data_IF_766457325594
#
_entry.id   IF_766457325594
#
_cell.length_a   1.000
_cell.length_b   1.000
_cell.length_c   1.000
_cell.angle_alpha   90.00
_cell.angle_beta   90.00
_cell.angle_gamma   90.00
#
_symmetry.space_group_name_H-M   'P 1'
#
loop_
_entity.id
_entity.type
_entity.pdbx_description
1 polymer ?
#
# COMPACT_ATOMS: atom_id res chain seq x y z
N UNK A 1 22.66 13.16 -9.23
CA UNK A 1 21.38 12.93 -10.37
C UNK A 1 21.15 11.58 -11.16
N UNK A 2 22.06 11.00 -11.58
CA UNK A 2 21.90 10.07 -12.36
C UNK A 2 21.90 8.63 -11.05
N UNK A 3 22.30 8.84 -10.01
CA UNK A 3 22.06 7.66 -9.10
C UNK A 3 21.05 7.49 -8.98
N UNK A 4 20.14 9.20 -8.44
CA UNK A 4 18.90 8.83 -8.29
C UNK A 4 17.51 8.72 -8.90
N UNK A 5 18.01 8.48 -10.38
CA UNK A 5 17.29 8.02 -10.95
C UNK A 5 17.15 6.47 -11.39
N UNK A 6 18.50 6.37 -11.53
CA UNK A 6 18.70 4.84 -11.48
C UNK A 6 17.63 3.84 -10.03
N UNK A 7 17.62 4.80 -9.09
CA UNK A 7 17.58 3.95 -7.63
C UNK A 7 15.70 4.33 -7.98
N UNK A 8 15.14 5.19 -8.72
CA UNK A 8 13.57 5.40 -8.92
C UNK A 8 13.07 4.49 -9.83
N UNK A 9 14.12 4.66 -11.17
CA UNK A 9 13.73 2.96 -11.86
C UNK A 9 13.64 1.70 -11.49
N UNK A 10 14.68 1.33 -10.99
CA UNK A 10 14.78 -0.12 -9.90
C UNK A 10 13.47 0.18 -8.96
N UNK A 11 13.14 0.92 -8.65
CA UNK A 11 11.56 1.10 -7.29
C UNK A 11 10.61 1.04 -8.19
N UNK A 12 10.80 1.76 -9.36
CA UNK A 12 9.42 1.36 -10.56
C UNK A 12 9.13 -0.02 -10.98
N UNK A 13 10.42 -0.77 -11.21
CA UNK A 13 10.47 -2.26 -11.65
C UNK A 13 10.05 -3.30 -10.04
N UNK A 14 10.62 -2.76 -9.68
CA UNK A 14 10.02 -3.73 -8.39
C UNK A 14 8.73 -3.25 -7.70
N UNK A 15 8.05 -2.02 -8.23
CA UNK A 15 6.62 -1.94 -7.83
C UNK A 15 5.77 -2.75 -8.53
N UNK A 16 6.26 -3.24 -10.19
CA UNK A 16 5.44 -3.20 -11.27
C UNK A 16 5.23 -4.63 -11.06
N UNK A 17 5.47 -6.00 -10.42
CA UNK A 17 4.99 -7.05 -10.22
C UNK A 17 3.99 -6.91 -9.07
N UNK A 18 4.47 -6.06 -7.72
CA UNK A 18 3.45 -6.11 -7.00
C UNK A 18 1.85 -5.56 -7.10
N UNK A 19 2.24 -4.80 -8.69
CA UNK A 19 0.74 -4.29 -8.84
C UNK A 19 -0.31 -4.81 -9.74
N UNK A 20 0.54 -6.16 -10.71
CA UNK A 20 0.33 -7.16 -11.38
C UNK A 20 -0.02 -7.98 -11.42
N UNK A 21 1.03 -9.07 -10.56
CA UNK A 21 1.09 -10.42 -10.36
C UNK A 21 -0.29 -11.29 -9.69
N UNK A 22 -0.69 -10.11 -8.07
CA UNK A 22 -1.63 -10.52 -7.93
C UNK A 22 -3.20 -10.70 -8.74
N UNK A 23 -3.61 -9.63 -9.79
CA UNK A 23 -4.34 -9.86 -11.10
C UNK A 23 -4.70 -11.00 -11.29
N UNK A 24 -3.11 -11.05 -12.15
CA UNK A 24 -3.00 -12.15 -13.17
C UNK A 24 -3.23 -13.30 -12.34
N UNK A 25 -2.78 -14.22 -11.09
CA UNK A 25 -2.93 -15.17 -10.31
C UNK A 25 -4.68 -14.96 -10.37
N UNK A 26 -5.36 -14.06 -10.02
CA UNK A 26 -6.42 -14.48 -9.94
C UNK A 26 -7.61 -14.37 -11.31
N UNK A 27 -6.49 -14.14 -12.21
CA UNK A 27 -7.02 -14.29 -13.42
C UNK A 27 -6.84 -15.88 -13.98
N UNK A 28 -5.90 -16.67 -13.43
CA UNK A 28 -5.82 -17.98 -13.79
C UNK A 28 -4.59 -18.03 -14.36
N UNK A 29 -3.54 -16.99 -14.95
CA UNK A 29 -2.54 -16.73 -15.26
C UNK A 29 -1.11 -17.14 -14.53
N UNK A 30 -1.05 -18.10 -14.15
CA UNK A 30 -0.07 -18.25 -12.98
C UNK A 30 1.64 -18.14 -13.65
N UNK A 31 1.52 -18.67 -15.38
CA UNK A 31 2.77 -18.49 -15.91
C UNK A 31 3.37 -17.69 -16.31
N UNK A 32 2.15 -16.64 -16.72
CA UNK A 32 2.56 -15.16 -17.13
C UNK A 32 3.04 -14.76 -16.32
N UNK A 33 2.28 -14.56 -15.01
CA UNK A 33 2.56 -13.87 -13.80
C UNK A 33 3.89 -14.00 -13.20
N UNK A 34 4.26 -15.09 -13.16
CA UNK A 34 5.90 -15.84 -12.64
C UNK A 34 6.58 -15.20 -13.49
N UNK A 35 6.69 -15.47 -14.85
CA UNK A 35 7.38 -15.05 -16.22
C UNK A 35 7.81 -13.22 -16.00
N UNK A 36 6.70 -12.57 -15.97
CA UNK A 36 6.40 -11.30 -15.68
C UNK A 36 7.18 -10.98 -14.67
N UNK A 37 6.90 -11.33 -13.40
CA UNK A 37 8.00 -11.24 -11.68
C UNK A 37 9.44 -11.12 -12.01
N UNK A 38 9.62 -12.53 -12.69
CA UNK A 38 11.11 -12.78 -13.00
C UNK A 38 11.40 -11.43 -14.01
N UNK A 39 11.27 -11.33 -15.16
CA UNK A 39 11.54 -10.58 -15.98
C UNK A 39 11.87 -8.68 -15.49
N UNK A 40 10.90 -8.55 -14.64
CA UNK A 40 11.12 -6.91 -13.93
C UNK A 40 11.62 -7.32 -13.09
N UNK A 41 11.84 -8.14 -11.96
CA UNK A 41 12.96 -8.06 -11.09
C UNK A 41 14.29 -8.25 -11.56
N UNK A 42 14.51 -9.06 -12.90
CA UNK A 42 16.14 -9.40 -13.56
C UNK A 42 16.29 -8.33 -14.09
N UNK A 43 15.50 -7.46 -14.57
CA UNK A 43 15.54 -5.52 -14.58
C UNK A 43 15.77 -4.69 -13.59
N UNK A 44 15.48 -5.18 -12.85
CA UNK A 44 15.49 -4.11 -11.08
C UNK A 44 17.17 -4.43 -10.64
N UNK A 45 17.29 -5.91 -11.13
CA UNK A 45 18.57 -6.12 -10.21
C UNK A 45 19.76 -5.66 -11.69
N UNK A 46 19.46 -5.66 -12.56
CA UNK A 46 20.43 -5.08 -13.59
C UNK A 46 20.54 -3.26 -13.02
N UNK A 47 19.79 -2.57 -12.88
CA UNK A 47 19.77 -1.10 -12.83
C UNK A 47 19.92 -1.09 -11.51
N UNK A 48 20.25 -1.34 -10.46
CA UNK A 48 21.02 -2.04 -9.17
C UNK A 48 22.10 -2.33 -9.13
N UNK A 49 22.70 -2.98 -10.19
CA UNK A 49 24.08 -3.43 -10.55
C UNK A 49 25.03 -2.15 -11.01
N UNK A 50 23.98 -1.94 -12.12
CA UNK A 50 24.62 -0.45 -12.65
C UNK A 50 25.03 0.37 -12.00
N UNK A 51 23.97 1.07 -11.05
CA UNK A 51 23.56 1.97 -10.27
C UNK A 51 25.10 1.41 -9.18
N UNK A 52 25.45 0.63 -8.31
CA UNK A 52 26.04 0.40 -7.52
C UNK A 52 27.48 0.08 -8.07
N UNK A 53 27.99 0.01 -8.98
CA UNK A 53 28.90 -0.18 -9.93
C UNK A 53 29.72 0.51 -11.23
N UNK A 54 28.53 1.02 -11.88
CA UNK A 54 29.26 2.32 -13.05
C UNK A 54 28.82 3.50 -12.86
N UNK A 55 28.03 3.79 -11.28
CA UNK A 55 28.30 4.99 -11.26
C UNK A 55 28.88 5.29 -9.81
N UNK A 56 29.78 6.32 -9.86
CA UNK A 56 30.91 7.03 -8.79
C UNK A 56 29.98 7.79 -8.09
N UNK A 57 30.53 8.02 -6.71
CA UNK A 57 31.28 7.18 -6.28
C UNK A 57 30.40 6.00 -5.91
N UNK A 58 31.41 4.59 -5.98
CA UNK A 58 30.90 3.56 -6.01
C UNK A 58 29.78 3.14 -4.74
N UNK A 59 28.81 2.07 -4.86
CA UNK A 59 27.78 1.52 -3.63
C UNK A 59 27.96 0.36 -3.74
N UNK A 60 27.46 -0.20 -2.79
CA UNK A 60 27.02 -1.93 -2.67
C UNK A 60 25.83 -2.28 -3.22
N UNK A 61 25.36 -3.39 -3.50
CA UNK A 61 23.42 -3.60 -4.36
C UNK A 61 22.85 -3.38 -3.00
N UNK A 62 23.16 -3.72 -1.73
CA UNK A 62 22.68 -3.61 -0.39
C UNK A 62 22.14 -2.70 -0.61
N UNK A 63 23.15 -1.67 -0.47
CA UNK A 63 22.62 -0.26 -0.20
C UNK A 63 21.71 0.48 -0.95
N UNK A 64 21.67 0.47 -2.59
CA UNK A 64 21.60 0.48 -3.91
C UNK A 64 19.61 0.08 -3.06
N UNK A 65 19.48 -1.22 -3.22
CA UNK A 65 18.73 -1.99 -3.07
C UNK A 65 17.76 -1.66 -1.74
N UNK A 66 18.09 -1.06 -0.83
CA UNK A 66 17.51 -0.87 0.04
C UNK A 66 17.13 1.00 0.14
N UNK A 67 17.88 1.62 -0.71
CA UNK A 67 17.20 2.58 -1.38
C UNK A 67 15.87 2.72 -2.28
N UNK A 68 16.07 1.91 -3.13
CA UNK A 68 15.06 1.65 -4.39
C UNK A 68 14.07 1.13 -3.36
N UNK A 69 13.93 0.35 -2.19
CA UNK A 69 12.93 0.07 -1.38
C UNK A 69 12.39 0.53 -0.55
N UNK A 70 13.78 1.96 -0.30
CA UNK A 70 12.91 3.05 0.40
C UNK A 70 12.05 3.85 -0.21
N UNK A 71 12.04 3.99 -1.78
CA UNK A 71 11.71 5.00 -2.47
C UNK A 71 10.30 4.20 -2.60
N UNK A 72 9.84 3.35 -2.62
CA UNK A 72 8.53 2.21 -2.32
C UNK A 72 7.87 2.86 -0.88
N UNK A 73 8.88 3.18 -0.07
CA UNK A 73 8.48 3.32 1.42
C UNK A 73 8.91 1.83 2.29
N UNK A 74 9.11 1.10 1.75
CA UNK A 74 9.75 -0.45 2.22
C UNK A 74 11.08 0.14 3.14
N UNK A 75 10.55 1.28 3.97
CA UNK A 75 11.63 1.14 4.76
C UNK A 75 10.93 0.94 6.39
N UNK A 76 11.99 1.28 7.36
CA UNK A 76 11.40 1.28 8.82
C UNK A 76 10.94 2.47 8.91
N UNK A 77 10.05 2.36 9.74
CA UNK A 77 8.97 3.44 9.88
C UNK A 77 10.12 4.79 10.74
N UNK A 78 9.75 5.70 10.29
CA UNK A 78 10.59 6.85 10.86
C UNK A 78 9.78 7.97 11.76
N UNK A 79 9.84 8.25 12.89
CA UNK A 79 9.04 8.73 13.73
C UNK A 79 9.97 9.24 14.69
N UNK A 80 9.39 10.76 15.03
CA UNK A 80 10.08 11.97 15.65
C UNK A 80 10.77 11.55 16.60
N UNK A 81 10.75 10.35 17.25
CA UNK A 81 11.22 10.28 18.72
C UNK A 81 12.17 8.93 18.77
N UNK A 82 13.12 8.77 19.73
CA UNK A 82 13.86 8.19 19.92
C UNK A 82 13.23 6.76 20.56
N UNK A 83 12.97 5.74 19.95
CA UNK A 83 12.41 4.59 20.01
C UNK A 83 13.20 3.33 19.80
N UNK A 84 13.74 2.09 20.35
CA UNK A 84 14.03 1.08 20.32
C UNK A 84 13.51 0.36 19.24
N UNK A 85 14.44 0.03 18.71
CA UNK A 85 13.64 -0.73 17.15
C UNK A 85 12.56 -1.46 17.47
N UNK A 86 12.66 -2.38 18.13
CA UNK A 86 11.07 -3.39 18.69
C UNK A 86 10.43 -2.92 19.18
N UNK A 87 10.38 -1.45 19.66
CA UNK A 87 8.96 -0.59 20.33
C UNK A 87 8.08 0.20 19.02
N UNK A 88 9.51 0.60 17.92
CA UNK A 88 9.09 1.23 17.01
C UNK A 88 7.79 0.21 15.85
N UNK A 89 7.94 -1.21 15.69
CA UNK A 89 7.46 -2.02 15.04
C UNK A 89 6.69 -2.17 15.79
N UNK A 90 6.07 -3.03 17.02
CA UNK A 90 5.15 -2.94 17.81
C UNK A 90 3.99 -2.28 17.67
N UNK A 91 5.00 -0.85 18.04
CA UNK A 91 3.76 0.34 18.00
C UNK A 91 3.04 0.98 16.94
N UNK A 92 4.18 1.28 15.42
CA UNK A 92 3.85 1.81 14.45
C UNK A 92 3.51 0.39 13.72
N UNK A 93 3.66 -0.54 13.62
CA UNK A 93 3.18 -1.72 12.29
C UNK A 93 2.50 -2.77 12.85
N UNK A 94 1.92 -2.64 14.15
CA UNK A 94 1.05 -4.01 14.52
C UNK A 94 0.16 -3.13 15.21
N UNK A 95 0.36 -2.38 16.44
CA UNK A 95 -0.84 -1.75 17.80
C UNK A 95 -1.56 -0.58 17.07
N UNK A 96 -0.97 0.56 16.42
CA UNK A 96 -1.46 1.27 16.15
C UNK A 96 -2.33 1.16 14.68
N UNK A 97 -1.95 0.48 13.81
CA UNK A 97 -2.62 0.22 12.29
C UNK A 97 -3.52 -0.69 12.93
N UNK A 98 -3.79 -2.59 13.66
CA UNK A 98 -4.63 -2.63 13.68
C UNK A 98 -6.14 -2.21 14.44
N UNK A 99 -5.73 -1.16 15.51
CA UNK A 99 -6.55 -0.37 16.19
C UNK A 99 -7.30 0.69 15.60
N UNK A 100 -6.22 1.30 14.48
CA UNK A 100 -7.08 2.16 13.28
C UNK A 100 -7.72 1.23 12.28
N UNK A 101 -7.75 -0.04 12.27
CA UNK A 101 -8.38 -0.68 11.33
C UNK A 101 -9.32 -0.57 12.13
N UNK A 102 -9.58 -1.83 13.32
CA UNK A 102 -11.36 -1.85 13.96
C UNK A 102 -11.76 -0.12 14.06
N UNK A 103 -11.39 0.75 14.07
CA UNK A 103 -11.93 1.87 13.81
C UNK A 103 -12.79 2.02 12.58
N UNK A 104 -11.98 2.20 11.58
CA UNK A 104 -12.57 2.52 10.18
C UNK A 104 -13.27 0.68 9.87
N UNK A 105 -13.64 -0.14 10.70
CA UNK A 105 -14.42 -1.11 10.46
C UNK A 105 -15.64 -0.59 11.27
N UNK A 106 -15.69 -0.33 12.54
CA UNK A 106 -16.41 0.18 13.33
C UNK A 106 -17.63 1.40 12.29
N UNK A 107 -16.73 2.50 12.16
CA UNK A 107 -17.44 3.19 11.13
C UNK A 107 -17.90 2.76 9.57
N UNK A 108 -17.73 2.14 9.04
CA UNK A 108 -18.40 1.53 8.11
C UNK A 108 -19.04 0.53 8.36
N UNK A 109 -19.56 -0.12 9.45
CA UNK A 109 -20.48 -0.80 9.97
C UNK A 109 -21.66 0.16 10.06
N UNK A 110 -21.45 1.47 11.22
CA UNK A 110 -22.26 2.36 10.95
C UNK A 110 -23.20 3.11 9.76
N UNK A 111 -21.96 3.17 9.19
CA UNK A 111 -22.61 3.53 7.65
C UNK A 111 -23.34 2.92 6.58
N UNK A 112 -23.29 1.53 6.96
CA UNK A 112 -24.06 0.37 6.39
C UNK A 112 -24.81 0.63 7.36
N UNK A 113 -25.42 0.67 8.54
CA UNK A 113 -26.61 0.77 9.27
C UNK A 113 -27.89 2.09 8.33
N UNK A 114 -26.85 2.83 8.70
CA UNK A 114 -27.42 4.51 8.26
C UNK A 114 -27.88 4.20 6.87
N UNK A 115 -27.31 3.38 5.63
CA UNK A 115 -27.27 3.27 4.31
C UNK A 115 -28.21 2.26 3.80
N UNK A 116 -29.43 2.81 2.93
CA UNK A 116 -30.48 1.49 2.46
C UNK A 116 -30.22 0.57 2.02
N UNK A 117 -29.78 -0.56 2.61
CA UNK A 117 -29.44 -1.93 1.06
C UNK A 117 -29.89 -2.18 0.28
N UNK A 118 -31.52 -1.49 0.42
CA UNK A 118 -32.38 -1.99 -1.15
C UNK A 118 -32.09 -1.00 -2.29
N UNK A 119 -30.97 0.10 -1.96
CA UNK A 119 -30.51 1.07 -2.95
C UNK A 119 -29.29 0.35 -3.69
N UNK A 120 -28.14 -0.74 -2.94
CA UNK A 120 -27.13 -0.69 -3.61
C UNK A 120 -26.41 -2.63 -3.22
N UNK A 121 -27.31 -2.68 -4.80
CA UNK A 121 -26.99 -4.27 -5.32
C UNK A 121 -25.58 -4.77 -5.19
N UNK A 122 -24.84 -3.43 -6.12
CA UNK A 122 -23.21 -4.27 -6.30
C UNK A 122 -22.56 -4.56 -4.35
N UNK A 123 -23.38 -3.77 -3.32
CA UNK A 123 -22.87 -4.18 -1.90
C UNK A 123 -23.04 -5.55 -1.79
N UNK A 124 -23.99 -5.93 -1.62
CA UNK A 124 -24.59 -7.33 -1.41
C UNK A 124 -23.93 -8.28 -2.41
N UNK A 125 -23.41 -8.08 -3.86
CA UNK A 125 -22.82 -9.03 -4.44
C UNK A 125 -20.93 -8.77 -4.00
N UNK A 126 -20.34 -7.96 -3.38
CA UNK A 126 -19.45 -7.63 -2.96
C UNK A 126 -19.49 -8.58 -1.45
N UNK A 127 -20.56 -8.85 -0.82
CA UNK A 127 -20.40 -9.75 0.19
C UNK A 127 -20.50 -10.69 -0.09
N UNK A 128 -21.12 -11.92 -0.83
CA UNK A 128 -21.24 -12.26 -1.60
C UNK A 128 -19.82 -12.84 -2.36
N UNK A 129 -18.97 -12.51 -2.47
CA UNK A 129 -17.84 -12.72 -3.00
C UNK A 129 -16.44 -12.76 -1.69
N UNK A 130 -16.95 -11.64 -0.90
CA UNK A 130 -16.31 -11.97 0.14
C UNK A 130 -16.18 -13.23 0.94
N UNK A 131 -17.33 -13.79 1.43
CA UNK A 131 -17.74 -14.90 1.50
C UNK A 131 -17.33 -16.18 0.87
N UNK A 132 -17.44 -16.39 -0.25
CA UNK A 132 -16.30 -17.47 -1.40
C UNK A 132 -15.14 -17.13 -1.12
N UNK A 133 -14.18 -15.92 -0.58
CA UNK A 133 -13.05 -16.44 -0.68
C UNK A 133 -12.61 -17.21 1.13
N UNK A 134 -13.23 -17.26 1.62
CA UNK A 134 -13.35 -18.10 2.69
C UNK A 134 -13.99 -19.52 2.64
N UNK A 135 -15.10 -19.40 1.79
CA UNK A 135 -15.63 -20.97 1.74
C UNK A 135 -15.44 -21.85 0.47
N UNK A 136 -14.51 -21.23 -0.54
CA UNK A 136 -14.08 -21.75 -1.52
C UNK A 136 -12.13 -21.87 -1.92
N UNK A 137 -11.95 -20.88 -1.07
CA UNK A 137 -10.40 -20.74 -0.82
C UNK A 137 -9.96 -20.82 0.61
N UNK A 138 -10.45 -21.06 1.59
CA UNK A 138 -10.36 -21.98 2.79
C UNK A 138 -9.67 -20.42 3.57
N UNK A 139 -9.32 -20.47 4.86
CA UNK A 139 -8.72 -19.26 5.70
C UNK A 139 -7.79 -18.68 5.12
N UNK A 140 -7.24 -19.38 5.02
CA UNK A 140 -5.68 -18.72 4.19
C UNK A 140 -6.00 -18.22 3.61
N UNK A 141 -6.55 -18.31 2.29
CA UNK A 141 -7.05 -17.57 1.66
C UNK A 141 -7.88 -16.09 1.87
N UNK A 142 -8.65 -16.69 2.47
CA UNK A 142 -9.48 -15.32 2.85
C UNK A 142 -9.08 -14.61 3.90
N UNK A 143 -8.13 -14.64 5.08
CA UNK A 143 -7.74 -14.19 6.22
C UNK A 143 -5.94 -13.31 5.85
N UNK A 144 -5.35 -14.32 5.03
CA UNK A 144 -4.10 -13.83 4.46
C UNK A 144 -3.78 -13.43 3.16
N UNK A 145 -3.80 -14.17 2.31
CA UNK A 145 -3.64 -14.21 0.78
C UNK A 145 -4.20 -13.43 0.30
N UNK A 146 -5.60 -12.94 -0.17
CA UNK A 146 -6.19 -12.11 -0.42
C UNK A 146 -5.99 -10.71 0.09
N UNK A 147 -6.29 -10.51 1.85
CA UNK A 147 -6.04 -9.19 2.36
C UNK A 147 -5.02 -8.56 2.60
N UNK A 148 -3.92 -9.46 2.16
CA UNK A 148 -2.18 -9.05 2.44
C UNK A 148 -1.84 -9.09 1.23
N UNK A 149 -1.34 -10.06 0.26
CA UNK A 149 -0.30 -10.12 -1.25
C UNK A 149 -1.67 -9.68 -2.32
N UNK A 150 -3.06 -9.93 -2.43
CA UNK A 150 -3.88 -9.08 -3.47
C UNK A 150 -4.54 -7.83 -3.37
N UNK A 151 -4.79 -7.98 -2.08
CA UNK A 151 -4.80 -6.25 -1.76
C UNK A 151 -4.24 -5.32 -0.73
N UNK A 152 -3.76 -5.65 0.13
CA UNK A 152 -3.29 -4.68 0.99
C UNK A 152 -1.69 -4.24 0.39
N UNK A 153 -0.50 -5.24 -0.04
CA UNK A 153 0.67 -4.89 -0.78
C UNK A 153 0.22 -4.23 -1.74
N UNK A 154 -0.44 -4.48 -3.07
CA UNK A 154 -0.59 -3.97 -4.13
C UNK A 154 -1.14 -2.30 -4.22
N UNK A 155 -2.41 -2.32 -3.58
CA UNK A 155 -2.73 -1.12 -3.42
C UNK A 155 -2.35 -0.03 -2.72
N UNK A 156 -1.74 -0.53 -1.33
CA UNK A 156 -1.14 0.47 -0.77
C UNK A 156 0.80 1.36 -1.34
N UNK A 157 1.23 0.00 -1.88
CA UNK A 157 2.08 0.44 -3.68
C UNK A 157 1.87 1.30 -4.40
N UNK A 158 0.30 1.16 -5.00
CA UNK A 158 -0.10 1.81 -6.30
C UNK A 158 -0.10 3.65 -5.56
N UNK A 159 -1.11 3.70 -4.54
CA UNK A 159 -1.84 4.25 -3.76
C UNK A 159 -0.67 5.49 -3.04
N UNK A 160 -0.07 5.01 -2.34
CA UNK A 160 0.96 5.90 -1.02
C UNK A 160 2.13 5.92 -1.61
N UNK A 161 2.60 5.43 -2.56
CA UNK A 161 3.94 5.23 -2.81
C UNK A 161 4.13 6.36 -3.42
N UNK A 162 3.24 7.55 -3.79
CA UNK A 162 3.67 8.34 -4.68
C UNK A 162 3.54 9.84 -4.02
N UNK A 163 2.65 9.37 -2.38
CA UNK A 163 2.70 10.54 -1.23
C UNK A 163 4.46 10.16 -0.45
N UNK A 164 4.80 9.13 -0.33
CA UNK A 164 6.16 9.05 0.00
C UNK A 164 7.36 9.24 -0.86
N UNK A 165 7.26 9.07 -2.58
CA UNK A 165 8.46 9.74 -3.24
C UNK A 165 7.94 11.19 -3.27
N UNK A 166 6.95 11.89 -3.38
CA UNK A 166 6.54 13.48 -2.76
C UNK A 166 7.27 13.92 -1.62
N UNK A 167 7.30 13.38 -0.94
CA UNK A 167 7.73 13.75 0.82
C UNK A 167 9.49 13.49 0.73
N UNK A 168 9.86 12.54 -0.72
CA UNK A 168 11.76 12.06 -0.48
C UNK A 168 11.74 13.12 -1.37
N UNK A 169 11.69 13.70 -2.20
CA UNK A 169 11.75 14.13 -3.24
C UNK A 169 12.23 15.63 -2.75
N UNK A 170 11.16 16.20 -2.34
CA UNK A 170 10.75 17.12 -1.65
C UNK A 170 11.81 17.59 -0.17
N UNK A 171 12.30 16.89 0.27
CA UNK A 171 13.43 16.66 1.41
C UNK A 171 14.38 16.88 1.00
N UNK A 172 14.74 16.52 -0.36
CA UNK A 172 16.19 16.39 -1.01
C UNK A 172 16.58 18.23 -1.23
N UNK A 173 15.40 18.83 -1.30
CA UNK A 173 15.81 20.78 -1.96
C UNK A 173 15.83 21.30 -0.66
N UNK A 174 16.88 21.89 -0.15
CA UNK A 174 16.63 22.51 1.10
C UNK A 174 16.32 23.64 1.14
N UNK A 175 15.89 24.40 -0.45
CA UNK A 175 15.73 25.92 -0.78
C UNK A 175 14.03 26.07 -0.87
N UNK A 176 13.45 24.64 -1.11
CA UNK A 176 11.69 24.74 -0.91
C UNK A 176 11.02 25.04 0.58
N UNK A 177 10.34 26.55 0.41
CA UNK A 177 9.99 26.57 2.28
C UNK A 177 9.14 25.48 2.51
N UNK A 178 8.40 25.23 3.76
CA UNK A 178 8.27 24.07 4.21
C UNK A 178 6.73 24.23 4.08
N UNK A 179 6.35 25.40 3.70
CA UNK A 179 4.81 25.41 3.37
C UNK A 179 4.40 24.60 2.26
N UNK A 180 5.22 25.09 1.13
CA UNK A 180 5.05 24.38 -0.34
C UNK A 180 5.40 23.31 -0.37
N UNK A 181 5.85 22.61 0.83
CA UNK A 181 6.88 21.18 0.84
C UNK A 181 5.14 20.69 1.64
N UNK A 182 4.48 21.19 2.16
CA UNK A 182 3.38 20.75 3.11
C UNK A 182 2.24 20.79 2.30
N UNK A 183 1.86 21.80 1.42
CA UNK A 183 1.34 21.76 0.08
C UNK A 183 1.13 20.36 -0.44
N UNK A 184 2.82 20.18 -1.36
CA UNK A 184 2.38 19.29 -2.15
C UNK A 184 2.38 18.36 -1.73
N UNK A 185 2.52 18.04 -0.55
CA UNK A 185 2.02 16.38 0.03
C UNK A 185 1.01 16.55 0.36
N UNK A 186 0.53 16.95 0.83
CA UNK A 186 -1.07 17.62 1.08
C UNK A 186 -1.91 17.09 -0.24
N UNK A 187 -1.37 17.77 -1.59
CA UNK A 187 -2.04 17.65 -2.53
C UNK A 187 -2.15 16.01 -3.28
N UNK A 188 -0.54 15.49 -3.59
CA UNK A 188 -0.63 13.70 -2.67
C UNK A 188 -1.18 13.37 -2.52
N UNK A 189 -1.57 13.38 -1.26
CA UNK A 189 -2.28 12.69 -0.31
C UNK A 189 -4.20 12.30 -0.87
N UNK A 190 -4.15 13.99 -1.20
CA UNK A 190 -5.98 14.06 -1.98
C UNK A 190 -6.03 12.87 -3.17
N UNK A 191 -4.81 13.40 -4.03
CA UNK A 191 -4.76 12.41 -5.20
C UNK A 191 -5.28 10.84 -4.88
N UNK A 192 -4.22 10.24 -3.98
CA UNK A 192 -4.06 8.98 -3.47
C UNK A 192 -5.08 8.66 -2.54
N UNK A 193 -6.26 9.35 -2.33
CA UNK A 193 -7.59 9.02 -1.60
C UNK A 193 -8.60 9.32 -2.24
N UNK A 194 -8.66 10.16 -3.50
CA UNK A 194 -9.65 10.29 -4.08
C UNK A 194 -9.36 9.06 -5.63
N UNK A 195 -8.11 8.74 -6.05
CA UNK A 195 -8.10 8.03 -6.84
C UNK A 195 -8.03 6.34 -6.49
N UNK A 196 -8.28 6.23 -4.94
CA UNK A 196 -8.21 4.66 -4.25
C UNK A 196 -9.67 4.62 -3.99
N UNK A 197 -10.36 5.61 -3.63
CA UNK A 197 -12.13 5.95 -3.53
C UNK A 197 -12.84 5.62 -4.52
N UNK A 198 -11.85 6.18 -6.05
CA UNK A 198 -12.56 6.09 -6.64
C UNK A 198 -12.74 4.50 -7.69
N UNK A 199 -11.63 3.51 -7.41
CA UNK A 199 -10.90 2.41 -7.38
C UNK A 199 -12.35 1.61 -7.09
N UNK A 200 -12.95 2.00 -5.73
CA UNK A 200 -13.87 1.14 -5.04
C UNK A 200 -14.93 1.58 -5.31
N UNK A 201 -15.31 2.36 -6.85
CA UNK A 201 -16.62 2.58 -7.24
C UNK A 201 -17.83 1.52 -7.72
N UNK A 202 -16.76 0.44 -8.52
CA UNK A 202 -17.27 -0.83 -8.81
C UNK A 202 -18.47 -1.81 -7.71
N UNK A 203 -18.11 -1.33 -6.70
CA UNK A 203 -18.48 -1.96 -4.95
C UNK A 203 -19.59 -1.36 -4.46
N UNK A 204 -20.26 -0.30 -4.62
CA UNK A 204 -21.32 0.22 -4.40
C UNK A 204 -20.61 1.82 -3.84
N UNK A 205 -21.84 2.61 -3.49
CA UNK A 205 -21.19 4.07 -2.66
C UNK A 205 -21.03 4.37 -1.37
N UNK A 206 -21.51 3.12 -0.63
CA UNK A 206 -20.63 3.10 0.81
C UNK A 206 -19.40 2.65 0.83
N UNK A 207 -18.63 1.57 -0.39
CA UNK A 207 -17.43 1.63 -0.54
C UNK A 207 -16.83 2.36 -0.38
N UNK A 208 -17.33 3.12 -1.42
CA UNK A 208 -16.23 4.33 -2.17
C UNK A 208 -16.34 5.80 -0.66
N UNK A 209 -17.20 5.46 0.05
CA UNK A 209 -17.31 6.46 1.27
C UNK A 209 -16.46 5.52 2.34
N UNK A 210 -16.51 4.27 2.34
CA UNK A 210 -15.52 3.79 3.46
C UNK A 210 -14.13 3.98 2.64
N UNK A 211 -13.78 3.33 1.36
CA UNK A 211 -12.40 3.79 1.16
C UNK A 211 -12.04 5.05 1.23
N UNK A 212 -12.47 6.22 0.95
CA UNK A 212 -12.09 7.54 1.40
C UNK A 212 -11.16 7.78 2.54
N UNK A 213 -12.69 7.33 3.58
CA UNK A 213 -12.02 7.14 4.98
C UNK A 213 -10.87 6.13 5.33
N UNK A 214 -11.00 4.72 4.93
CA UNK A 214 -9.42 4.27 4.99
C UNK A 214 -8.37 5.00 4.48
N UNK A 215 -8.46 4.67 3.02
CA UNK A 215 -7.90 5.71 2.70
C UNK A 215 -6.86 6.75 3.22
N UNK A 216 -7.30 7.79 3.31
CA UNK A 216 -7.04 8.53 4.30
C UNK A 216 -6.52 8.55 5.72
N UNK A 217 -6.93 7.58 6.22
CA UNK A 217 -6.15 6.75 8.06
C UNK A 217 -4.96 5.82 6.69
N UNK A 218 -4.90 5.47 5.73
CA UNK A 218 -3.88 4.79 5.23
C UNK A 218 -2.61 5.59 4.93
N UNK A 219 -2.84 6.97 3.93
CA UNK A 219 -2.11 7.69 3.67
C UNK A 219 -1.67 8.58 5.05
N UNK A 220 -2.05 9.10 5.99
CA UNK A 220 -1.71 9.25 7.09
C UNK A 220 -0.78 8.56 7.58
N UNK A 221 -0.87 7.15 7.98
CA UNK A 221 0.14 6.82 8.67
C UNK A 221 0.98 6.17 7.79
N UNK A 222 0.89 6.07 6.46
CA UNK A 222 2.29 6.21 5.53
C UNK A 222 3.10 7.61 5.76
N UNK A 223 2.41 8.62 5.63
CA UNK A 223 2.78 9.73 5.25
C UNK A 223 3.84 10.30 6.62
N UNK A 224 2.96 9.81 7.73
CA UNK A 224 3.45 10.43 9.32
C UNK A 224 4.29 9.45 9.60
N UNK A 225 4.92 8.03 9.27
CA UNK A 225 5.87 6.92 9.75
C UNK A 225 6.71 7.19 8.57
N UNK A 226 6.49 8.09 7.34
CA UNK A 226 7.07 7.81 6.07
C UNK A 226 7.09 6.08 5.58
N UNK A 227 6.76 5.56 5.98
CA UNK A 227 6.42 3.79 5.69
C UNK A 227 5.66 2.87 5.13
N UNK A 228 5.32 2.40 4.17
CA UNK A 228 4.03 1.73 3.65
C UNK A 228 3.78 0.69 4.86
N UNK A 229 4.81 0.52 5.33
CA UNK A 229 4.51 -0.91 6.78
C UNK A 229 3.35 -0.82 7.19
N UNK A 230 3.09 0.45 8.19
CA UNK A 230 2.28 0.80 8.82
C UNK A 230 0.47 0.30 8.20
N UNK A 231 0.66 1.08 7.07
CA UNK A 231 -0.33 1.27 6.00
C UNK A 231 -1.19 0.24 5.45
N UNK A 232 0.24 -0.82 5.03
CA UNK A 232 -0.20 -2.65 4.50
C UNK A 232 -1.19 -2.90 5.45
N UNK A 233 -0.10 -2.93 6.66
CA UNK A 233 -1.08 -3.69 8.00
C UNK A 233 -2.09 -3.17 8.59
N UNK A 234 -2.37 -1.53 8.75
CA UNK A 234 -3.97 -1.30 8.45
C UNK A 234 -4.89 -1.73 7.75
N UNK A 235 -4.90 -1.83 6.34
CA UNK A 235 -5.20 -2.33 5.10
C UNK A 235 -5.47 -3.44 5.29
N UNK A 236 -4.69 -4.76 5.32
CA UNK A 236 -4.70 -5.82 5.46
C UNK A 236 -5.53 -6.54 6.64
N UNK A 237 -5.17 -5.66 8.05
CA UNK A 237 -6.23 -5.77 9.13
C UNK A 237 -7.68 -5.82 8.83
N UNK A 238 -7.82 -4.55 8.27
CA UNK A 238 -9.31 -4.45 7.98
C UNK A 238 -9.93 -5.27 6.95
N UNK A 239 -8.99 -5.70 6.16
CA UNK A 239 -9.73 -6.36 4.99
C UNK A 239 -9.86 -8.28 5.62
N UNK A 240 -8.87 -8.29 6.44
CA UNK A 240 -9.43 -9.54 7.02
C UNK A 240 -10.41 -9.49 8.43
N UNK A 241 -10.53 -8.72 8.59
CA UNK A 241 -11.89 -8.30 9.60
C UNK A 241 -13.33 -8.27 9.18
N UNK A 242 -13.28 -7.60 7.75
CA UNK A 242 -14.32 -7.28 7.08
C UNK A 242 -14.53 -8.44 6.30
N UNK A 243 -13.57 -9.41 5.62
CA UNK A 243 -14.09 -11.04 5.31
C UNK A 243 -15.01 -12.02 6.14
N UNK A 244 -13.50 -11.81 7.56
CA UNK A 244 -14.02 -12.59 8.41
C UNK A 244 -15.40 -12.58 9.22
N UNK A 245 -16.01 -11.44 9.20
CA UNK A 245 -17.51 -10.73 9.85
C UNK A 245 -18.42 -11.08 8.64
N UNK A 246 -18.20 -11.34 7.72
CA UNK A 246 -19.09 -11.76 6.08
C UNK A 246 -19.81 -13.02 6.19
N UNK A 247 -19.19 -13.75 7.66
CA UNK A 247 -19.41 -15.47 7.77
C UNK A 247 -20.37 -15.24 8.13
N UNK A 248 -20.92 -14.24 9.10
CA UNK A 248 -22.15 -13.95 10.42
C UNK A 248 -23.13 -13.01 9.74
#
# INVERSE_FOLDING_TARGET
MIRTGCRIFAALMLATPLLLVGPMVVAGLLGEAVAFAIAMGSLAAMILYQSAYNVEPHSTIRAEGAASAAWLGLCRPAVSRPQSTTNVWLVWCLAVPVALAGVHFLGQLTLTQLWDPAVDSAQQAARSERRDMIVNGGWFSGVVLIPVFVAAIPEEVQYRSLVLAVQRLLAGWSRIPDAVRGLAVLLAATVSVVTFALAHGGFGATNIVSAAVGGAIYTGLAAYTRSLWPAVVCHAAYNAIVISTTMF
#
